data_IF_789505193100
#
_entry.id   IF_789505193100
#
_cell.length_a   1.000
_cell.length_b   1.000
_cell.length_c   1.000
_cell.angle_alpha   90.00
_cell.angle_beta   90.00
_cell.angle_gamma   90.00
#
_symmetry.space_group_name_H-M   'P 1'
#
loop_
_entity.id
_entity.type
_entity.pdbx_description
1 polymer ?
#
# COMPACT_ATOMS: atom_id res chain seq x y z
N UNK A 1 18.70 -0.72 -8.60
CA UNK A 1 18.56 -2.03 -9.36
C UNK A 1 18.11 -1.35 -10.54
N UNK A 2 17.73 -2.05 -11.73
CA UNK A 2 17.23 -2.05 -12.87
C UNK A 2 15.60 -2.68 -13.04
N UNK A 3 14.76 -1.98 -12.93
CA UNK A 3 13.36 -2.93 -12.96
C UNK A 3 12.17 -1.65 -14.03
N UNK A 4 11.17 -1.66 -14.44
CA UNK A 4 10.32 -1.19 -15.23
C UNK A 4 8.92 -1.00 -14.32
N UNK A 5 8.73 -1.18 -13.05
CA UNK A 5 8.12 -1.29 -11.73
C UNK A 5 8.30 -1.71 -10.56
N UNK A 6 7.38 -1.22 -9.54
CA UNK A 6 7.81 -1.83 -8.63
C UNK A 6 5.94 -2.32 -8.26
N UNK A 7 6.10 -3.37 -7.84
CA UNK A 7 5.15 -4.45 -7.35
C UNK A 7 5.27 -5.05 -5.77
N UNK A 8 4.29 -3.98 -4.91
CA UNK A 8 4.40 -4.75 -3.43
C UNK A 8 3.21 -4.91 -3.14
N UNK A 9 3.48 -6.68 -2.95
CA UNK A 9 2.37 -7.45 -2.58
C UNK A 9 1.88 -7.47 -1.41
N UNK A 10 0.94 -8.26 -0.66
CA UNK A 10 0.15 -8.32 0.59
C UNK A 10 1.22 -9.04 1.70
N UNK A 11 0.85 -9.25 2.84
CA UNK A 11 1.63 -10.02 3.65
C UNK A 11 1.08 -9.95 5.12
N UNK A 12 1.39 -10.60 6.05
CA UNK A 12 0.81 -10.32 7.32
C UNK A 12 1.64 -9.49 7.89
N UNK A 13 0.96 -9.23 9.64
CA UNK A 13 2.00 -8.14 10.44
C UNK A 13 1.69 -6.29 9.99
N UNK A 14 2.15 -5.79 10.93
CA UNK A 14 1.92 -4.07 10.76
C UNK A 14 2.84 -4.01 10.21
N UNK A 15 2.43 -2.49 9.15
CA UNK A 15 3.28 -1.76 8.32
C UNK A 15 3.90 -0.99 9.23
N UNK A 16 4.12 -0.71 10.78
CA UNK A 16 4.36 0.16 11.28
C UNK A 16 6.23 -0.03 11.39
N UNK A 17 6.39 -1.32 11.74
CA UNK A 17 7.84 -1.83 12.12
C UNK A 17 8.26 -2.66 10.40
N UNK A 18 8.08 -2.49 9.95
CA UNK A 18 8.25 -2.50 8.59
C UNK A 18 9.46 -1.15 7.73
N UNK A 19 10.04 -0.92 8.83
CA UNK A 19 10.82 0.99 8.60
C UNK A 19 11.86 0.73 7.71
N UNK A 20 12.69 -0.16 7.40
CA UNK A 20 13.44 -0.56 6.21
C UNK A 20 12.58 -0.54 4.80
N UNK A 21 11.54 -1.12 4.77
CA UNK A 21 10.91 -1.64 3.50
C UNK A 21 10.10 -0.04 3.43
N UNK A 22 9.91 0.65 4.33
CA UNK A 22 9.34 2.07 4.51
C UNK A 22 10.43 2.52 3.55
N UNK A 23 11.41 2.69 3.91
CA UNK A 23 13.00 3.35 3.53
C UNK A 23 12.99 3.28 2.46
N UNK A 24 13.05 1.99 1.66
CA UNK A 24 13.09 1.13 0.31
C UNK A 24 12.24 2.54 -0.59
N UNK A 25 11.20 2.61 -0.58
CA UNK A 25 9.74 2.46 -1.17
C UNK A 25 10.33 4.16 -1.26
N UNK A 26 10.38 4.91 0.01
CA UNK A 26 10.61 6.26 0.07
C UNK A 26 11.81 6.58 -1.17
N UNK A 27 12.82 5.83 -1.09
CA UNK A 27 13.93 6.20 -2.28
C UNK A 27 13.29 5.85 -3.54
N UNK A 28 12.36 4.93 -3.88
CA UNK A 28 11.98 4.40 -5.38
C UNK A 28 11.10 5.52 -5.70
N UNK A 29 9.74 6.27 -4.67
CA UNK A 29 9.08 7.57 -4.89
C UNK A 29 9.71 8.88 -5.04
N UNK A 30 10.85 8.91 -4.23
CA UNK A 30 12.12 10.25 -4.90
C UNK A 30 12.40 10.33 -6.30
N UNK A 31 12.74 9.15 -6.89
CA UNK A 31 13.03 9.39 -7.93
C UNK A 31 12.00 9.26 -9.49
N UNK A 32 10.68 8.84 -8.87
CA UNK A 32 9.97 9.52 -9.69
C UNK A 32 9.45 8.75 -10.84
N UNK A 33 10.08 8.18 -11.61
CA UNK A 33 9.91 7.44 -13.20
C UNK A 33 9.45 6.13 -13.35
N UNK A 34 9.38 5.47 -12.62
CA UNK A 34 8.86 4.07 -12.30
C UNK A 34 7.27 3.85 -11.81
N UNK A 35 6.72 3.19 -12.39
CA UNK A 35 5.08 2.85 -11.69
C UNK A 35 5.43 2.19 -10.03
N UNK A 36 4.60 2.39 -9.40
CA UNK A 36 4.65 1.54 -8.39
C UNK A 36 2.85 1.42 -8.17
N UNK A 37 2.66 -0.07 -7.67
CA UNK A 37 1.62 -0.72 -7.40
C UNK A 37 1.64 -1.36 -5.86
N UNK A 38 0.87 -1.66 -4.86
CA UNK A 38 0.70 -2.01 -3.66
C UNK A 38 -0.47 -2.72 -3.37
N UNK A 39 -1.30 -3.68 -3.23
CA UNK A 39 -2.16 -4.77 -2.67
C UNK A 39 -1.78 -5.16 -1.27
N UNK A 40 -2.59 -4.69 -0.38
CA UNK A 40 -3.08 -4.90 1.09
C UNK A 40 -2.50 -4.22 1.72
N UNK A 41 -1.10 -5.02 3.15
CA UNK A 41 0.34 -4.65 3.07
C UNK A 41 0.58 -3.49 2.00
N UNK A 42 0.79 -3.87 0.51
CA UNK A 42 1.71 -2.97 -0.03
C UNK A 42 1.34 -1.90 0.07
N UNK A 43 -0.15 -1.92 -0.08
CA UNK A 43 -0.99 -0.47 0.21
C UNK A 43 -0.37 0.59 1.23
N UNK A 44 -0.86 0.09 2.27
CA UNK A 44 -0.54 -0.03 4.00
C UNK A 44 0.60 0.78 3.63
N UNK A 45 2.39 0.02 2.85
CA UNK A 45 3.47 0.59 2.99
C UNK A 45 3.79 1.52 2.60
N UNK A 46 2.86 1.68 1.16
CA UNK A 46 3.13 2.91 0.14
C UNK A 46 2.68 4.36 0.84
N UNK A 47 1.15 4.15 1.83
CA UNK A 47 1.08 5.37 2.61
C UNK A 47 1.72 5.47 3.47
N UNK A 48 2.29 4.83 4.18
CA UNK A 48 3.17 5.40 5.20
C UNK A 48 4.23 5.70 4.65
N UNK A 49 5.04 5.71 3.55
CA UNK A 49 6.38 6.05 2.79
C UNK A 49 5.89 7.42 2.21
N UNK A 50 5.10 7.78 2.67
CA UNK A 50 4.54 9.10 1.75
C UNK A 50 3.96 10.06 3.75
N UNK A 51 3.59 9.62 4.03
CA UNK A 51 4.11 10.03 5.75
C UNK A 51 2.34 9.80 6.40
N UNK A 52 1.83 8.90 5.56
CA UNK A 52 0.30 8.66 6.62
C UNK A 52 0.53 7.62 7.65
N UNK A 53 -0.86 7.28 8.23
CA UNK A 53 -0.44 7.07 9.65
C UNK A 53 -1.74 5.61 9.73
N UNK A 54 -0.74 4.51 9.79
CA UNK A 54 -1.59 3.25 10.09
C UNK A 54 -2.20 3.36 11.39
N UNK A 55 -3.44 2.63 11.95
CA UNK A 55 -4.01 1.73 13.22
C UNK A 55 -4.31 0.77 13.07
N UNK A 56 -4.91 0.04 14.19
CA UNK A 56 -5.32 -1.46 14.03
C UNK A 56 -7.12 -1.18 13.95
N UNK A 57 -7.59 -2.03 12.93
CA UNK A 57 -9.14 -2.03 13.70
C UNK A 57 -9.75 -2.27 14.26
N UNK A 58 -10.84 -2.56 14.97
CA UNK A 58 -11.51 -3.08 16.09
C UNK A 58 -12.35 -4.53 15.41
N UNK A 59 -12.59 -3.98 13.77
CA UNK A 59 -12.94 -5.72 12.82
C UNK A 59 -11.93 -5.24 11.85
N UNK A 60 -11.49 -5.96 11.67
CA UNK A 60 -10.87 -6.55 10.44
C UNK A 60 -11.63 -6.69 8.57
N UNK A 61 -11.65 -6.02 7.53
CA UNK A 61 -12.22 -6.76 6.70
C UNK A 61 -11.51 -7.78 6.04
N UNK A 62 -12.50 -8.59 6.61
CA UNK A 62 -11.99 -10.45 5.93
C UNK A 62 -13.27 -10.91 5.44
N UNK A 63 -13.48 -10.89 3.95
CA UNK A 63 -14.47 -11.89 3.72
C UNK A 63 -14.08 -11.48 1.44
N UNK A 64 -14.97 -12.77 1.20
CA UNK A 64 -15.13 -12.45 -0.19
C UNK A 64 -16.07 -11.73 -0.69
N UNK A 65 -16.79 -10.47 -0.13
CA UNK A 65 -17.91 -9.79 -0.53
C UNK A 65 -17.78 -8.10 0.47
N UNK A 66 -16.91 -8.28 0.08
CA UNK A 66 -16.93 -6.82 1.20
C UNK A 66 -16.41 -5.15 -0.56
N UNK A 67 -17.83 -4.89 -0.51
CA UNK A 67 -18.22 -3.94 -1.65
C UNK A 67 -16.46 -3.15 -1.36
N UNK A 68 -16.02 -2.02 -2.72
CA UNK A 68 -15.26 -0.79 -2.81
C UNK A 68 -16.28 -0.47 -3.75
N UNK A 69 -16.18 1.19 -3.57
CA UNK A 69 -16.23 1.95 -4.36
C UNK A 69 -14.94 2.72 -4.61
N UNK A 70 -15.11 2.92 -5.99
CA UNK A 70 -13.98 3.55 -7.17
C UNK A 70 -14.81 5.13 -6.86
N UNK A 71 -14.16 5.71 -5.79
CA UNK A 71 -14.76 7.27 -5.80
C UNK A 71 -14.19 8.19 -7.19
N UNK A 72 -15.03 9.11 -7.05
CA UNK A 72 -15.56 10.42 -8.54
C UNK A 72 -15.91 9.55 -9.76
N UNK A 73 -15.62 8.04 -9.56
CA UNK A 73 -17.19 7.66 -10.55
C UNK A 73 -18.18 6.91 -10.29
N UNK A 74 -18.42 6.91 -8.74
CA UNK A 74 -19.82 6.41 -8.58
C UNK A 74 -19.93 4.40 -8.69
N UNK A 75 -18.65 4.15 -9.31
CA UNK A 75 -19.13 2.28 -9.36
C UNK A 75 -18.74 1.63 -7.81
N UNK A 76 -19.46 0.74 -8.01
CA UNK A 76 -19.28 -0.53 -7.16
C UNK A 76 -18.61 -1.57 -7.70
N UNK A 77 -17.80 -2.12 -6.60
CA UNK A 77 -17.21 -3.43 -6.93
C UNK A 77 -16.89 -4.76 -6.00
#
# INVERSE_FOLDING_TARGET
EEFDGLFISNGPGDPVVCKDTVTQIQKVLKNGKKPIFGICLGHQLLATAIGCKTYKMKYGNRGHNLPCVHNGTGRCF
#
